data_IF_877331526207
#
_entry.id   IF_877331526207
#
_cell.length_a   1.000
_cell.length_b   1.000
_cell.length_c   1.000
_cell.angle_alpha   90.00
_cell.angle_beta   90.00
_cell.angle_gamma   90.00
#
_symmetry.space_group_name_H-M   'P 1'
#
loop_
_entity.id
_entity.type
_entity.pdbx_description
1 polymer ?
#
# COMPACT_ATOMS: atom_id res chain seq x y z
N UNK A 1 31.14 -7.35 18.93
CA UNK A 1 29.95 -7.22 19.18
C UNK A 1 28.87 -6.50 18.55
N UNK A 2 27.98 -6.92 17.90
CA UNK A 2 26.99 -5.97 16.54
C UNK A 2 25.83 -6.31 17.56
N UNK A 3 25.18 -5.27 16.84
CA UNK A 3 23.64 -4.98 17.20
C UNK A 3 22.57 -6.31 16.56
N UNK A 4 22.95 -7.30 17.34
CA UNK A 4 22.29 -8.44 16.64
C UNK A 4 20.66 -8.52 16.91
N UNK A 5 19.94 -8.85 16.12
CA UNK A 5 18.44 -9.26 16.22
C UNK A 5 17.76 -9.35 17.54
N UNK A 6 18.39 -10.48 18.26
CA UNK A 6 18.46 -10.99 19.94
C UNK A 6 18.50 -9.82 20.73
N UNK A 7 19.20 -9.21 20.31
CA UNK A 7 19.47 -7.61 21.53
C UNK A 7 18.25 -6.83 21.52
N UNK A 8 17.94 -6.55 20.36
CA UNK A 8 16.35 -5.90 20.14
C UNK A 8 15.59 -6.18 20.95
N UNK A 9 14.84 -7.69 20.18
CA UNK A 9 14.15 -8.73 21.32
C UNK A 9 13.80 -7.94 22.73
N UNK A 10 15.14 -8.67 23.72
CA UNK A 10 15.26 -8.40 24.68
C UNK A 10 15.20 -7.09 25.48
N UNK A 11 16.00 -5.97 24.56
CA UNK A 11 15.75 -4.34 24.81
C UNK A 11 14.08 -4.19 25.00
N UNK A 12 13.24 -4.54 24.03
CA UNK A 12 11.91 -4.37 23.50
C UNK A 12 11.28 -4.81 24.59
N UNK A 13 11.74 -6.05 25.28
CA UNK A 13 10.37 -6.73 26.48
C UNK A 13 10.62 -5.80 27.44
N UNK A 14 11.85 -5.40 27.83
CA UNK A 14 12.11 -4.04 29.33
C UNK A 14 11.73 -2.94 28.64
N UNK A 15 11.30 -2.66 27.66
CA UNK A 15 11.01 -1.04 27.43
C UNK A 15 9.40 -1.42 27.39
N UNK A 16 8.75 -2.54 26.76
CA UNK A 16 7.38 -3.05 26.93
C UNK A 16 6.97 -3.06 28.69
N UNK A 17 7.74 -3.56 29.55
CA UNK A 17 7.63 -3.65 30.79
C UNK A 17 7.94 -2.05 31.30
N UNK A 18 8.59 -1.69 31.46
CA UNK A 18 8.91 -0.23 31.96
C UNK A 18 7.16 0.86 31.44
N UNK A 19 7.37 1.50 30.16
CA UNK A 19 5.96 1.46 29.69
C UNK A 19 4.54 1.51 29.90
N UNK A 20 5.05 -0.31 30.22
CA UNK A 20 3.58 -0.80 29.75
C UNK A 20 2.70 -1.26 28.52
N UNK A 21 2.36 -2.38 28.70
CA UNK A 21 1.43 -1.97 26.92
C UNK A 21 0.83 -1.57 26.93
N UNK A 22 -0.17 -0.93 27.92
CA UNK A 22 -1.44 0.17 27.36
C UNK A 22 -0.84 1.01 26.56
N UNK A 23 -0.03 2.08 26.82
CA UNK A 23 0.50 3.33 26.51
C UNK A 23 1.20 2.92 24.82
N UNK A 24 1.99 1.74 24.98
CA UNK A 24 2.77 0.87 24.04
C UNK A 24 1.23 0.75 22.76
N UNK A 25 0.53 0.43 23.24
CA UNK A 25 -0.79 -0.15 21.94
C UNK A 25 -1.39 1.31 21.43
N UNK A 26 -1.94 2.10 22.27
CA UNK A 26 -2.86 3.31 21.70
C UNK A 26 -1.44 3.83 21.20
N UNK A 27 -0.11 4.22 21.03
CA UNK A 27 0.97 5.03 20.40
C UNK A 27 1.33 3.82 19.15
N UNK A 28 1.17 2.94 19.40
CA UNK A 28 1.71 1.70 18.13
C UNK A 28 0.26 1.83 17.30
N UNK A 29 -0.97 1.89 17.83
CA UNK A 29 -2.31 1.99 16.82
C UNK A 29 -1.64 3.09 16.04
N UNK A 30 -1.67 4.37 16.64
CA UNK A 30 -1.65 5.72 15.79
C UNK A 30 -0.89 5.95 15.08
N UNK A 31 0.25 5.49 15.69
CA UNK A 31 1.84 5.96 14.37
C UNK A 31 2.09 4.10 13.67
N UNK A 32 1.40 2.87 13.89
CA UNK A 32 0.85 1.88 12.98
C UNK A 32 0.06 2.30 11.97
N UNK A 33 -0.67 2.78 12.01
CA UNK A 33 -1.98 3.25 10.73
C UNK A 33 -1.29 4.00 10.08
N UNK A 34 -0.59 5.68 10.54
CA UNK A 34 0.15 6.26 9.65
C UNK A 34 0.94 5.85 8.28
N UNK A 35 1.81 4.65 9.26
CA UNK A 35 3.30 4.07 8.80
C UNK A 35 2.23 2.58 7.66
N UNK A 36 1.14 2.67 8.64
CA UNK A 36 0.38 1.49 7.49
C UNK A 36 -0.01 2.03 5.77
N UNK A 37 -0.45 3.40 5.70
CA UNK A 37 -0.97 4.21 5.19
C UNK A 37 -0.26 4.43 4.03
N UNK A 38 0.97 5.02 4.80
CA UNK A 38 2.20 4.74 4.02
C UNK A 38 3.14 4.21 3.36
N UNK A 39 2.86 2.61 3.37
CA UNK A 39 3.20 1.76 2.66
C UNK A 39 2.24 1.66 1.92
N UNK A 40 1.44 1.56 2.22
CA UNK A 40 -0.14 1.25 1.30
C UNK A 40 0.04 2.15 0.13
N UNK A 41 0.35 3.50 0.34
CA UNK A 41 -0.04 4.25 -0.53
C UNK A 41 1.52 3.97 -1.77
N UNK A 42 2.60 3.83 -1.29
CA UNK A 42 3.87 3.38 -1.78
C UNK A 42 3.70 1.89 -2.84
N UNK A 43 3.08 0.97 -2.44
CA UNK A 43 2.99 -0.10 -3.00
C UNK A 43 1.61 0.08 -3.64
N UNK A 44 1.03 0.72 -3.73
CA UNK A 44 -0.23 1.23 -4.51
C UNK A 44 -0.02 1.76 -5.98
N UNK A 45 1.11 2.41 -5.58
CA UNK A 45 1.69 2.99 -6.88
C UNK A 45 2.41 1.65 -7.41
N UNK A 46 2.82 0.79 -7.07
CA UNK A 46 3.73 -0.24 -7.68
C UNK A 46 2.75 -1.08 -8.08
N UNK A 47 1.72 -1.79 -7.14
CA UNK A 47 0.48 -2.49 -7.79
C UNK A 47 -0.51 -2.44 -8.83
N UNK A 48 -0.49 -1.03 -9.06
CA UNK A 48 -1.41 -0.18 -9.76
C UNK A 48 -0.97 -0.44 -11.49
N UNK A 49 0.11 -0.87 -11.36
CA UNK A 49 1.20 -1.11 -12.36
C UNK A 49 0.62 -2.31 -12.59
N UNK A 50 0.64 -3.48 -12.01
CA UNK A 50 0.09 -4.74 -12.09
C UNK A 50 -1.20 -5.14 -12.72
N UNK A 51 -2.09 -4.61 -11.69
CA UNK A 51 -3.44 -4.83 -11.59
C UNK A 51 -4.33 -3.97 -13.10
N UNK A 52 -3.55 -3.11 -14.09
CA UNK A 52 -4.24 -2.27 -15.33
C UNK A 52 -3.49 -3.28 -16.33
N UNK A 53 -3.05 -3.94 -16.21
CA UNK A 53 -3.02 -4.92 -17.28
C UNK A 53 -4.58 -5.65 -17.73
N UNK A 54 -5.70 -5.06 -17.24
CA UNK A 54 -6.38 -6.19 -18.10
C UNK A 54 -7.52 -4.87 -18.40
N UNK A 55 -7.50 -4.31 -19.28
CA UNK A 55 -8.48 -3.70 -20.24
C UNK A 55 -7.36 -3.47 -21.58
N UNK A 56 -7.71 -3.58 -23.00
CA UNK A 56 -7.83 -2.73 -23.87
C UNK A 56 -7.02 -3.21 -24.83
N UNK A 57 -7.60 -4.33 -25.27
CA UNK A 57 -7.45 -4.06 -27.21
C UNK A 57 -8.54 -3.34 -27.53
N UNK A 58 -7.68 -2.39 -27.74
CA UNK A 58 -8.64 -1.58 -29.28
C UNK A 58 -7.70 -1.17 -29.92
N UNK A 59 -8.07 -1.95 -31.06
CA UNK A 59 -7.95 -1.64 -32.24
C UNK A 59 -8.65 -0.28 -33.05
N UNK A 60 -8.16 0.67 -33.77
CA UNK A 60 -7.87 1.66 -34.07
C UNK A 60 -9.47 2.16 -35.22
N UNK A 61 -10.14 3.48 -34.48
CA UNK A 61 -11.11 4.28 -35.41
C UNK A 61 -10.53 4.33 -36.43
N UNK A 62 -11.04 3.77 -37.77
CA UNK A 62 -11.16 4.44 -39.06
C UNK A 62 -11.90 3.46 -40.07
N UNK A 63 -13.41 4.01 -40.61
CA UNK A 63 -13.74 3.99 -41.76
C UNK A 63 -15.48 4.00 -41.58
N UNK A 64 -15.80 5.11 -42.88
CA UNK A 64 -17.08 4.66 -43.44
C UNK A 64 -18.23 5.71 -42.68
N UNK A 65 -18.47 6.87 -42.57
CA UNK A 65 -19.89 7.29 -42.69
C UNK A 65 -20.28 7.05 -44.01
N UNK A 66 -21.72 6.29 -44.13
CA UNK A 66 -22.66 6.99 -45.35
C UNK A 66 -24.18 6.45 -44.65
N UNK A 67 -25.17 7.18 -45.27
CA UNK A 67 -26.29 7.18 -44.80
C UNK A 67 -27.31 7.23 -43.73
N UNK A 68 -27.72 8.67 -43.21
CA UNK A 68 -28.53 9.01 -43.33
C UNK A 68 -28.91 9.80 -44.28
N UNK A 69 -30.60 9.99 -43.90
CA UNK A 69 -30.98 10.52 -45.40
C UNK A 69 -31.11 9.85 -46.92
N UNK A 70 -32.35 8.90 -46.92
CA UNK A 70 -33.45 9.51 -48.03
C UNK A 70 -34.64 8.75 -47.79
N UNK A 71 -35.47 9.32 -47.66
CA UNK A 71 -37.11 9.61 -48.00
C UNK A 71 -37.67 7.41 -48.11
#
# INVERSE_FOLDING_TARGET
>A
MGLSIWHILLFAVIVILLFGTSKLKNLGKDLGGAIKDFKDSVNSDDQKLLQNQQYKDISPVESHNKKQNKI
#
